data_IF_531646255423
#
_entry.id   IF_531646255423
#
_cell.length_a   1.000
_cell.length_b   1.000
_cell.length_c   1.000
_cell.angle_alpha   90.00
_cell.angle_beta   90.00
_cell.angle_gamma   90.00
#
_symmetry.space_group_name_H-M   'P 1'
#
loop_
_entity.id
_entity.type
_entity.pdbx_description
1 polymer ?
#
# COMPACT_ATOMS: atom_id res chain seq x y z
N UNK A 1 -40.76 -21.99 -20.08
CA UNK A 1 -39.72 -21.72 -19.25
C UNK A 1 -39.95 -20.09 -18.60
N UNK A 2 -40.37 -20.49 -17.23
CA UNK A 2 -40.39 -18.94 -17.09
C UNK A 2 -38.98 -18.72 -16.34
N UNK A 3 -38.11 -17.86 -16.74
CA UNK A 3 -36.71 -17.83 -15.63
C UNK A 3 -36.98 -17.08 -14.68
N UNK A 4 -37.24 -17.41 -13.30
CA UNK A 4 -37.61 -17.01 -12.44
C UNK A 4 -35.84 -16.31 -12.15
N UNK A 5 -36.17 -14.90 -12.45
CA UNK A 5 -35.05 -14.21 -11.51
C UNK A 5 -35.45 -13.91 -10.53
N UNK A 6 -35.53 -14.86 -9.66
CA UNK A 6 -35.95 -14.97 -7.99
C UNK A 6 -34.15 -14.93 -6.86
N UNK A 7 -33.22 -15.44 -7.30
CA UNK A 7 -31.94 -15.67 -7.24
C UNK A 7 -30.96 -14.60 -6.91
N UNK A 8 -31.69 -13.41 -6.06
CA UNK A 8 -30.73 -12.43 -5.95
C UNK A 8 -31.22 -12.36 -4.13
N UNK A 9 -30.79 -12.99 -3.27
CA UNK A 9 -30.54 -13.30 -2.26
C UNK A 9 -29.68 -12.01 -1.53
N UNK A 10 -29.20 -11.30 -2.09
CA UNK A 10 -28.07 -10.37 -1.93
C UNK A 10 -28.64 -8.96 -1.07
N UNK A 11 -28.42 -9.21 0.11
CA UNK A 11 -28.71 -7.99 0.74
C UNK A 11 -28.09 -6.68 0.77
N UNK A 12 -28.79 -5.47 1.13
CA UNK A 12 -27.88 -4.57 1.16
C UNK A 12 -26.64 -4.48 2.05
N UNK A 13 -26.45 -4.95 3.02
CA UNK A 13 -25.51 -5.45 3.58
C UNK A 13 -24.27 -5.77 2.97
N UNK A 14 -24.66 -7.32 1.51
CA UNK A 14 -23.77 -7.86 1.09
C UNK A 14 -22.86 -6.53 -0.08
N UNK A 15 -24.04 -5.73 -0.17
CA UNK A 15 -23.65 -5.01 -1.48
C UNK A 15 -22.22 -3.84 -0.57
N UNK A 16 -22.92 -3.54 0.27
CA UNK A 16 -21.80 -2.34 1.00
C UNK A 16 -20.30 -2.98 1.20
N UNK A 17 -20.93 -4.32 1.82
CA UNK A 17 -19.96 -5.00 2.25
C UNK A 17 -18.47 -5.22 0.80
N UNK A 18 -18.97 -5.27 -0.31
CA UNK A 18 -18.69 -5.60 -1.88
C UNK A 18 -17.90 -4.03 -1.58
N UNK A 19 -18.71 -3.08 -2.14
CA UNK A 19 -18.07 -1.95 -1.90
C UNK A 19 -17.26 -1.16 -1.60
N UNK A 20 -16.89 -1.70 0.11
CA UNK A 20 -15.37 -1.50 0.79
C UNK A 20 -14.73 -2.14 -0.06
N UNK A 21 -14.80 -3.24 0.18
CA UNK A 21 -13.52 -3.73 -0.87
C UNK A 21 -13.42 -3.07 -1.81
N UNK A 22 -14.23 -3.04 -3.22
CA UNK A 22 -14.05 -2.41 -4.16
C UNK A 22 -12.70 -1.35 -3.67
N UNK A 23 -13.02 -0.61 -2.72
CA UNK A 23 -12.86 0.90 -2.37
C UNK A 23 -11.14 0.95 -1.72
N UNK A 24 -10.74 -0.23 -1.24
CA UNK A 24 -10.25 -1.08 -0.41
C UNK A 24 -9.06 -1.65 -1.55
N UNK A 25 -9.45 -2.01 -2.53
CA UNK A 25 -8.75 -2.64 -3.84
C UNK A 25 -8.48 -1.02 -4.67
N UNK A 26 -9.10 -0.12 -4.42
CA UNK A 26 -8.68 0.67 -5.55
C UNK A 26 -7.76 2.01 -4.97
N UNK A 27 -7.80 1.98 -3.71
CA UNK A 27 -6.48 2.77 -2.76
C UNK A 27 -5.11 2.00 -3.48
N UNK A 28 -5.26 0.36 -3.20
CA UNK A 28 -4.20 -0.06 -3.23
C UNK A 28 -3.38 -0.23 -4.63
N UNK A 29 -4.12 0.00 -5.54
CA UNK A 29 -3.62 -0.17 -7.11
C UNK A 29 -3.36 1.59 -7.21
N UNK A 30 -3.77 2.61 -6.85
CA UNK A 30 -3.63 3.83 -6.71
C UNK A 30 -2.56 4.46 -5.97
N UNK A 31 -1.60 3.77 -5.23
CA UNK A 31 -0.80 3.79 -4.43
C UNK A 31 0.48 2.72 -5.25
N UNK A 32 -0.25 1.48 -5.57
CA UNK A 32 1.04 0.68 -6.49
C UNK A 32 1.28 1.90 -8.56
N UNK A 33 0.17 2.74 -8.59
CA UNK A 33 0.49 3.06 -9.69
C UNK A 33 1.49 4.52 -9.76
N UNK A 34 1.65 4.96 -8.32
CA UNK A 34 2.19 5.83 -8.33
C UNK A 34 4.15 5.28 -7.34
N UNK A 35 4.07 3.94 -7.40
CA UNK A 35 5.38 3.70 -7.08
C UNK A 35 5.59 2.99 -8.88
N UNK A 36 4.81 2.85 -9.55
CA UNK A 36 5.21 2.26 -11.03
C UNK A 36 5.88 3.83 -11.74
N UNK A 37 4.91 4.97 -11.42
CA UNK A 37 5.64 6.22 -12.32
C UNK A 37 7.04 6.61 -11.78
N UNK A 38 6.75 6.54 -10.57
CA UNK A 38 8.57 6.71 -9.36
C UNK A 38 9.45 6.16 -10.19
N UNK A 39 9.43 4.05 -10.41
CA UNK A 39 10.04 3.57 -11.01
C UNK A 39 10.19 4.08 -13.08
N UNK A 40 9.23 4.33 -13.62
CA UNK A 40 9.06 5.18 -15.17
C UNK A 40 9.96 6.01 -14.70
N UNK A 41 10.04 7.28 -14.12
CA UNK A 41 10.64 8.51 -13.82
C UNK A 41 12.22 8.15 -13.95
N UNK A 42 12.65 7.17 -12.77
CA UNK A 42 13.82 6.70 -12.70
C UNK A 42 14.42 5.30 -13.85
N UNK A 43 13.89 4.74 -14.41
CA UNK A 43 14.36 4.46 -15.63
C UNK A 43 14.74 5.62 -16.63
N UNK A 44 14.08 6.46 -17.29
CA UNK A 44 14.04 7.66 -17.86
C UNK A 44 15.37 8.41 -17.82
N UNK A 45 15.61 8.99 -16.17
CA UNK A 45 17.01 9.10 -15.96
C UNK A 45 18.35 8.32 -16.49
N UNK A 46 17.96 7.04 -15.95
CA UNK A 46 18.89 5.91 -16.28
C UNK A 46 19.17 5.95 -17.48
N UNK A 47 18.30 5.82 -18.43
CA UNK A 47 18.47 6.15 -19.70
C UNK A 47 19.25 7.12 -20.23
N UNK A 48 19.03 8.39 -20.05
CA UNK A 48 19.69 9.42 -20.10
C UNK A 48 21.05 9.82 -19.72
N UNK A 49 20.96 9.33 -18.31
CA UNK A 49 22.77 9.10 -18.12
C UNK A 49 23.59 7.99 -18.21
N UNK A 50 22.66 7.00 -18.72
CA UNK A 50 23.89 6.00 -19.77
C UNK A 50 24.01 6.40 -21.34
N UNK A 51 23.03 7.25 -21.67
CA UNK A 51 23.50 8.24 -22.90
C UNK A 51 24.87 8.70 -22.94
N UNK A 52 24.88 9.92 -22.07
CA UNK A 52 25.52 10.74 -21.93
C UNK A 52 26.99 9.92 -21.20
N UNK A 53 26.93 9.47 -20.36
CA UNK A 53 27.86 8.37 -19.87
C UNK A 53 29.06 7.50 -21.24
N UNK A 54 28.22 7.35 -22.42
CA UNK A 54 28.33 6.42 -23.04
C UNK A 54 29.20 7.66 -24.44
N UNK A 55 28.69 8.79 -24.33
CA UNK A 55 29.02 10.17 -25.09
C UNK A 55 31.05 10.52 -24.44
N UNK A 56 30.68 10.55 -22.95
CA UNK A 56 32.19 10.98 -21.76
C UNK A 56 32.98 10.09 -22.42
N UNK A 57 32.85 8.75 -22.61
CA UNK A 57 33.70 7.62 -22.19
C UNK A 57 34.36 7.84 -23.58
N UNK A 58 33.56 8.21 -25.13
CA UNK A 58 34.57 8.52 -25.90
C UNK A 58 35.64 8.96 -26.16
N UNK A 59 35.17 10.73 -25.62
CA UNK A 59 35.93 11.77 -25.26
C UNK A 59 37.41 11.14 -24.43
N UNK A 60 36.99 10.82 -23.12
CA UNK A 60 37.86 10.10 -22.34
C UNK A 60 38.51 8.99 -22.82
N UNK A 61 38.35 8.27 -23.68
CA UNK A 61 39.30 7.57 -24.45
C UNK A 61 40.47 8.38 -25.21
N UNK A 62 39.97 9.62 -25.65
CA UNK A 62 41.31 10.37 -26.17
C UNK A 62 42.44 10.58 -25.13
N UNK A 63 43.70 10.43 -25.34
CA UNK A 63 45.27 11.24 -24.66
C UNK A 63 44.55 12.74 -24.57
N UNK A 64 44.98 13.00 -23.28
CA UNK A 64 44.51 14.38 -23.02
C UNK A 64 45.38 15.67 -24.13
N UNK A 65 46.32 15.29 -24.46
CA UNK A 65 47.32 16.15 -25.25
C UNK A 65 46.55 15.81 -26.65
N UNK A 66 45.86 15.53 -27.00
CA UNK A 66 45.05 14.88 -28.68
C UNK A 66 43.93 15.75 -28.15
N UNK A 67 43.13 16.34 -27.52
CA UNK A 67 41.89 16.73 -27.35
C UNK A 67 41.54 18.31 -27.70
N UNK A 68 41.19 18.86 -28.07
CA UNK A 68 40.88 19.70 -28.45
C UNK A 68 40.49 20.32 -26.95
N UNK A 69 40.10 21.99 -27.43
CA UNK A 69 39.63 22.55 -25.95
C UNK A 69 38.34 22.57 -26.41
N UNK A 70 37.63 22.28 -27.66
CA UNK A 70 35.82 22.36 -27.59
C UNK A 70 35.73 21.16 -27.20
N UNK A 71 36.24 20.19 -27.25
CA UNK A 71 36.56 18.24 -26.45
C UNK A 71 36.67 18.67 -24.95
N UNK A 72 37.43 18.94 -24.52
CA UNK A 72 37.59 19.11 -23.04
C UNK A 72 36.67 20.17 -22.36
N UNK A 73 36.25 21.55 -23.03
CA UNK A 73 35.04 22.01 -22.65
C UNK A 73 33.34 20.94 -22.99
N UNK A 74 33.50 20.01 -23.85
CA UNK A 74 32.20 19.19 -23.74
C UNK A 74 32.36 18.11 -22.87
N UNK A 75 33.42 17.26 -22.47
CA UNK A 75 33.54 16.58 -21.00
C UNK A 75 33.29 17.31 -20.19
N UNK A 76 33.23 18.90 -20.04
CA UNK A 76 32.63 19.02 -18.69
C UNK A 76 31.36 19.46 -18.44
N UNK A 77 30.95 19.88 -19.78
CA UNK A 77 29.27 20.23 -20.07
C UNK A 77 28.83 18.60 -19.69
N UNK A 78 28.94 18.00 -20.43
CA UNK A 78 28.62 15.79 -20.17
C UNK A 78 28.72 15.80 -18.62
N UNK A 79 29.75 16.11 -17.66
CA UNK A 79 30.50 15.65 -16.54
C UNK A 79 29.23 16.29 -15.74
N UNK A 80 29.03 18.01 -16.02
CA UNK A 80 27.72 18.60 -15.33
C UNK A 80 26.52 17.98 -15.30
N UNK A 81 26.17 17.47 -16.58
CA UNK A 81 24.47 17.59 -17.22
C UNK A 81 24.73 15.83 -16.33
N UNK A 82 25.46 14.95 -16.09
CA UNK A 82 25.07 13.41 -15.56
C UNK A 82 25.24 13.75 -14.04
N UNK A 83 25.80 14.93 -13.42
CA UNK A 83 25.90 15.45 -12.33
C UNK A 83 24.44 15.58 -11.82
N UNK A 84 23.75 16.63 -12.30
CA UNK A 84 22.22 17.16 -12.23
C UNK A 84 21.08 16.10 -12.39
N UNK A 85 21.89 14.74 -13.08
CA UNK A 85 20.52 13.82 -13.48
C UNK A 85 20.82 13.05 -12.34
N UNK A 86 22.15 12.55 -11.97
CA UNK A 86 21.83 11.99 -10.58
C UNK A 86 21.36 12.46 -9.10
N UNK A 87 21.95 13.90 -9.35
CA UNK A 87 20.94 14.41 -8.12
C UNK A 87 19.52 14.79 -8.22
N UNK A 88 18.61 14.74 -9.64
CA UNK A 88 17.21 14.28 -9.66
C UNK A 88 16.98 12.87 -9.15
N UNK A 89 17.70 11.93 -9.87
CA UNK A 89 17.47 10.53 -9.67
C UNK A 89 17.18 10.79 -7.20
N UNK A 90 18.24 11.34 -6.84
CA UNK A 90 18.28 11.45 -5.45
C UNK A 90 17.04 12.27 -4.73
N UNK A 91 16.93 13.46 -5.42
CA UNK A 91 15.67 13.69 -4.74
C UNK A 91 14.21 12.69 -5.32
N UNK A 92 14.37 11.96 -6.24
CA UNK A 92 13.33 10.89 -6.70
C UNK A 92 12.95 9.91 -5.68
N UNK A 93 14.39 9.31 -4.87
CA UNK A 93 14.37 8.34 -3.77
C UNK A 93 13.78 9.18 -2.34
N UNK A 94 14.17 10.51 -2.20
CA UNK A 94 13.68 10.97 -1.20
C UNK A 94 12.42 11.22 -1.05
N UNK A 95 11.70 11.54 -2.60
CA UNK A 95 10.09 11.38 -2.49
C UNK A 95 9.56 10.34 -2.38
N UNK A 96 10.06 9.22 -2.69
CA UNK A 96 8.95 7.74 -2.68
C UNK A 96 9.41 7.81 -1.33
N UNK A 97 10.65 7.66 -0.55
CA UNK A 97 9.98 7.33 0.57
C UNK A 97 9.49 8.28 1.64
N UNK A 98 9.67 9.38 1.26
CA UNK A 98 8.82 10.33 2.19
C UNK A 98 7.22 10.02 1.78
N UNK A 99 6.23 9.51 0.55
CA UNK A 99 4.89 9.23 0.33
C UNK A 99 4.98 7.83 1.20
N UNK A 100 5.84 6.73 1.13
CA UNK A 100 5.99 5.45 2.30
C UNK A 100 5.55 5.44 3.63
N UNK A 101 6.29 6.47 3.89
CA UNK A 101 6.18 7.05 5.29
C UNK A 101 4.61 7.70 5.37
N UNK A 102 4.33 8.44 4.65
CA UNK A 102 2.96 8.95 4.68
C UNK A 102 1.73 8.01 4.82
N UNK A 103 2.11 7.46 3.60
CA UNK A 103 0.83 6.02 3.41
C UNK A 103 0.90 5.13 4.70
N UNK A 104 2.27 5.14 5.56
CA UNK A 104 2.11 3.93 7.12
C UNK A 104 1.11 5.02 7.73
N UNK A 105 1.87 6.23 8.14
CA UNK A 105 0.81 6.89 9.27
C UNK A 105 -0.78 6.76 9.03
N UNK A 106 -1.09 8.10 7.34
CA UNK A 106 -2.37 7.14 7.54
C UNK A 106 -3.08 6.14 7.16
N UNK A 107 -1.86 5.30 7.25
CA UNK A 107 -3.14 3.46 7.67
C UNK A 107 -3.13 3.00 8.93
N UNK A 108 -1.87 3.79 9.77
CA UNK A 108 -2.31 3.63 11.18
C UNK A 108 -3.26 4.59 11.98
N UNK A 109 -3.05 5.59 11.43
CA UNK A 109 -4.18 6.63 12.16
C UNK A 109 -5.81 6.07 11.93
N UNK A 110 -5.71 5.64 10.84
CA UNK A 110 -7.15 4.79 10.27
C UNK A 110 -7.53 3.72 11.39
N UNK A 111 -6.38 2.94 11.36
CA UNK A 111 -6.22 1.75 12.17
C UNK A 111 -6.92 2.56 13.83
N UNK A 112 -5.98 2.81 14.25
CA UNK A 112 -6.35 3.62 15.53
C UNK A 112 -8.01 4.10 15.72
N UNK A 113 -8.17 4.94 14.74
CA UNK A 113 -9.51 5.51 14.87
C UNK A 113 -10.40 4.19 14.57
N UNK A 114 -10.64 3.42 13.91
CA UNK A 114 -11.27 2.09 13.79
C UNK A 114 -11.55 1.55 14.92
N UNK A 115 -10.63 1.26 15.72
CA UNK A 115 -10.15 0.44 17.19
C UNK A 115 -10.44 1.38 18.21
N UNK A 116 -10.42 2.68 17.98
CA UNK A 116 -11.45 3.52 18.99
C UNK A 116 -12.83 3.83 19.37
N UNK A 117 -13.27 3.25 17.91
CA UNK A 117 -14.49 3.46 17.50
C UNK A 117 -15.17 1.56 18.36
N UNK A 118 -14.69 0.72 17.59
CA UNK A 118 -15.59 -0.74 18.07
C UNK A 118 -15.08 -0.85 19.53
N UNK A 119 -14.02 -0.33 20.59
CA UNK A 119 -13.68 0.00 21.76
C UNK A 119 -14.76 0.91 22.40
N UNK A 120 -15.42 1.98 21.87
CA UNK A 120 -15.90 2.72 22.38
C UNK A 120 -17.66 2.06 22.27
N UNK A 121 -17.86 1.25 20.94
CA UNK A 121 -18.91 0.49 20.87
C UNK A 121 -19.48 -0.34 21.67
N UNK A 122 -18.28 -1.50 21.82
CA UNK A 122 -18.51 -2.30 23.02
C UNK A 122 -18.69 -1.76 24.52
N UNK A 123 -18.32 -0.84 24.95
CA UNK A 123 -18.28 -0.21 26.24
C UNK A 123 -19.48 -0.12 26.20
N UNK A 124 -20.48 1.00 24.84
CA UNK A 124 -21.48 1.14 24.92
C UNK A 124 -22.66 -0.19 25.14
N UNK A 125 -22.53 -1.37 24.36
CA UNK A 125 -22.79 -2.31 24.16
C UNK A 125 -23.29 -3.06 25.64
N UNK A 126 -21.60 -3.10 26.31
CA UNK A 126 -21.77 -3.40 27.84
C UNK A 126 -22.61 -2.78 28.85
N UNK A 127 -22.34 -1.29 28.73
CA UNK A 127 -23.48 -0.79 29.55
C UNK A 127 -24.34 -0.60 29.67
N UNK A 128 -24.94 -0.72 27.96
CA UNK A 128 -26.63 -1.39 27.84
C UNK A 128 -26.96 -2.55 28.05
N UNK A 129 -26.69 -3.45 28.54
CA UNK A 129 -27.20 -4.40 29.47
C UNK A 129 -26.49 -5.03 30.41
N UNK A 130 -26.43 -3.91 31.44
CA UNK A 130 -26.07 -3.92 33.02
C UNK A 130 -27.39 -2.83 33.02
N UNK A 131 -27.81 -2.82 32.54
CA UNK A 131 -29.39 -1.84 33.08
C UNK A 131 -30.43 -2.35 32.72
N UNK A 132 -30.46 -3.56 31.88
CA UNK A 132 -31.55 -4.73 31.64
C UNK A 132 -32.00 -5.66 32.88
N UNK A 133 -30.64 -5.59 33.73
CA UNK A 133 -30.81 -6.62 34.92
C UNK A 133 -31.33 -6.34 35.76
N UNK A 134 -32.27 -5.68 35.91
CA UNK A 134 -32.93 -5.40 37.72
C UNK A 134 -34.78 -5.47 36.64
N UNK A 135 -35.26 -6.41 36.59
CA UNK A 135 -36.74 -6.83 37.02
C UNK A 135 -37.06 -8.03 36.17
N UNK A 136 -37.26 -9.09 36.53
CA UNK A 136 -37.81 -10.15 36.75
C UNK A 136 -37.81 -11.86 37.29
N UNK A 137 -38.18 -12.46 38.34
CA UNK A 137 -38.21 -13.56 39.08
C UNK A 137 -39.18 -14.45 38.07
N UNK A 138 -38.30 -16.06 38.42
CA UNK A 138 -39.15 -16.99 37.71
C UNK A 138 -38.55 -17.55 36.38
N UNK A 139 -37.79 -18.20 36.10
CA UNK A 139 -38.37 -19.63 36.60
C UNK A 139 -37.35 -20.41 36.16
N UNK A 140 -36.47 -21.61 36.69
CA UNK A 140 -35.72 -22.87 36.43
C UNK A 140 -36.65 -23.78 35.25
N UNK A 141 -35.89 -23.92 34.12
CA UNK A 141 -36.40 -25.47 33.85
C UNK A 141 -34.48 -25.88 32.75
N UNK A 142 -33.85 -26.70 33.14
CA UNK A 142 -32.94 -27.73 32.42
C UNK A 142 -32.40 -27.75 31.29
N UNK A 143 -31.13 -28.39 31.39
CA UNK A 143 -30.07 -28.91 30.62
C UNK A 143 -29.27 -28.03 29.26
N UNK A 144 -27.76 -28.57 29.46
CA UNK A 144 -27.23 -27.84 28.36
C UNK A 144 -26.49 -28.82 27.18
N UNK A 145 -26.75 -27.94 26.51
CA UNK A 145 -26.34 -28.89 25.05
C UNK A 145 -25.14 -27.96 24.52
N UNK A 146 -23.85 -28.14 24.97
CA UNK A 146 -22.76 -28.00 23.79
C UNK A 146 -22.62 -28.10 22.67
N UNK A 147 -22.59 -27.25 22.02
CA UNK A 147 -22.29 -27.10 19.99
C UNK A 147 -21.17 -27.00 20.37
N UNK A 148 -20.09 -27.60 19.96
CA UNK A 148 -18.78 -27.59 19.81
C UNK A 148 -18.71 -27.42 17.88
N UNK A 149 -18.42 -25.97 17.97
CA UNK A 149 -18.08 -25.96 16.61
C UNK A 149 -17.17 -24.36 16.64
N UNK A 150 -15.74 -24.76 17.25
CA UNK A 150 -14.43 -25.05 16.12
C UNK A 150 -14.64 -23.78 15.65
N UNK A 151 -13.85 -22.59 15.89
CA UNK A 151 -12.13 -22.69 15.67
C UNK A 151 -11.29 -22.82 14.34
N UNK A 152 -12.23 -22.76 13.20
CA UNK A 152 -11.67 -22.35 12.00
C UNK A 152 -12.22 -21.19 11.08
N UNK A 153 -11.76 -20.08 11.43
CA UNK A 153 -12.21 -19.26 9.80
C UNK A 153 -11.02 -17.42 10.60
N UNK A 154 -9.36 -18.18 10.99
CA UNK A 154 -8.49 -17.22 11.08
C UNK A 154 -7.51 -17.69 10.39
N UNK A 155 -7.67 -18.68 9.27
CA UNK A 155 -6.24 -19.50 8.58
C UNK A 155 -6.23 -19.86 7.18
N UNK A 156 -7.08 -18.38 6.06
CA UNK A 156 -6.54 -17.87 5.26
C UNK A 156 -6.01 -16.83 4.92
N UNK A 157 -5.25 -16.03 4.97
CA UNK A 157 -3.92 -14.64 5.08
C UNK A 157 -3.35 -14.36 5.40
N UNK A 158 -2.37 -16.17 5.03
CA UNK A 158 -0.96 -15.83 5.71
C UNK A 158 -0.07 -17.12 4.57
N UNK A 159 0.13 -16.35 3.81
CA UNK A 159 0.60 -17.12 2.79
C UNK A 159 2.08 -16.69 2.37
N UNK A 160 2.97 -16.18 3.88
CA UNK A 160 4.63 -15.58 3.82
C UNK A 160 5.20 -16.88 4.95
N UNK A 161 5.64 -17.73 3.69
CA UNK A 161 7.02 -18.26 4.28
C UNK A 161 7.81 -17.85 3.62
N UNK A 162 8.21 -16.75 4.65
CA UNK A 162 9.83 -16.03 4.31
C UNK A 162 10.44 -16.69 5.44
N UNK A 163 11.43 -17.74 5.31
CA UNK A 163 12.31 -18.35 5.98
C UNK A 163 13.80 -17.26 5.68
N UNK A 164 14.11 -16.43 6.62
CA UNK A 164 15.18 -15.40 6.76
C UNK A 164 16.28 -16.45 7.31
N UNK A 165 17.41 -17.13 6.35
CA UNK A 165 18.33 -17.28 6.86
C UNK A 165 19.43 -17.07 6.27
#
# INVERSE_FOLDING_TARGET
EIVSMADSTTTIDDIEGELFKIERIREILVRRESELRYMMDDIQLCKEISRLKKELQKLIALPENEKSNEEKQREEELVQQIHKLVEMRDFLVDDVEFERLREREEDKEMAEFLQSKLSKSYLQKAASVKEKKMTSRGQQTSAPYMTKTGLTLLKECCGFTCSIM
#
